data_IF_953102747977
#
_entry.id   IF_953102747977
#
_cell.length_a   1.000
_cell.length_b   1.000
_cell.length_c   1.000
_cell.angle_alpha   90.00
_cell.angle_beta   90.00
_cell.angle_gamma   90.00
#
_symmetry.space_group_name_H-M   'P 1'
#
loop_
_entity.id
_entity.type
_entity.pdbx_description
1 polymer ?
#
# COMPACT_ATOMS: atom_id res chain seq x y z
N UNK A 1 -24.36 11.26 -7.03
CA UNK A 1 -23.14 11.51 -7.54
C UNK A 1 -22.40 10.05 -7.92
N UNK A 2 -22.94 9.60 -9.36
CA UNK A 2 -23.22 7.63 -9.41
C UNK A 2 -20.96 7.04 -9.33
N UNK A 3 -20.16 8.50 -9.14
CA UNK A 3 -18.56 8.11 -9.52
C UNK A 3 -18.43 8.05 -8.07
N UNK A 4 -18.81 8.15 -6.87
CA UNK A 4 -17.95 8.21 -5.17
C UNK A 4 -17.47 6.49 -5.73
N UNK A 5 -18.31 5.87 -5.62
CA UNK A 5 -17.85 4.27 -5.23
C UNK A 5 -16.86 3.95 -6.25
N UNK A 6 -16.87 4.29 -7.67
CA UNK A 6 -15.53 4.13 -8.46
C UNK A 6 -14.22 4.99 -8.16
N UNK A 7 -14.64 5.82 -7.55
CA UNK A 7 -13.49 6.71 -7.71
C UNK A 7 -12.80 6.16 -6.35
N UNK A 8 -13.35 6.06 -4.99
CA UNK A 8 -13.16 5.12 -3.88
C UNK A 8 -12.17 4.16 -4.41
N UNK A 9 -12.79 3.11 -5.20
CA UNK A 9 -12.58 1.70 -5.60
C UNK A 9 -10.63 2.61 -6.32
N UNK A 10 -10.71 3.23 -7.14
CA UNK A 10 -9.38 3.26 -8.11
C UNK A 10 -8.64 4.48 -7.10
N UNK A 11 -8.50 4.87 -5.90
CA UNK A 11 -7.87 5.83 -5.39
C UNK A 11 -7.46 4.28 -4.54
N UNK A 12 -7.54 3.75 -3.97
CA UNK A 12 -7.26 2.82 -3.72
C UNK A 12 -6.13 1.46 -4.23
N UNK A 13 -6.75 1.12 -5.05
CA UNK A 13 -5.57 0.34 -6.26
C UNK A 13 -4.88 1.30 -6.36
N UNK A 14 -5.12 2.94 -6.71
CA UNK A 14 -3.77 3.78 -7.04
C UNK A 14 -2.50 3.61 -5.88
N UNK A 15 -3.21 4.13 -4.62
CA UNK A 15 -2.69 4.16 -3.61
C UNK A 15 -2.02 3.06 -3.33
N UNK A 16 -1.94 1.41 -3.57
CA UNK A 16 -1.84 0.14 -3.24
C UNK A 16 -0.51 0.27 -4.28
N UNK A 17 -0.74 0.25 -5.60
CA UNK A 17 0.21 -0.05 -6.54
C UNK A 17 1.65 0.97 -6.23
N UNK A 18 1.29 1.96 -6.29
CA UNK A 18 2.50 3.27 -5.38
C UNK A 18 2.99 3.06 -4.58
N UNK A 19 2.58 2.67 -3.28
CA UNK A 19 2.86 2.19 -2.12
C UNK A 19 3.74 0.83 -1.94
N UNK A 20 3.36 -0.30 -3.07
CA UNK A 20 3.86 -1.92 -2.70
C UNK A 20 5.03 -1.31 -3.67
N UNK A 21 5.34 -0.41 -4.96
CA UNK A 21 5.66 -0.30 -6.05
C UNK A 21 7.33 -0.48 -5.71
N UNK A 22 8.51 -1.23 -6.11
CA UNK A 22 9.17 -1.71 -5.46
C UNK A 22 10.28 -1.26 -7.06
N UNK A 23 9.90 -2.06 -8.43
CA UNK A 23 10.53 -2.02 -9.37
C UNK A 23 11.48 -0.64 -9.99
N UNK A 24 10.26 0.60 -10.14
CA UNK A 24 10.50 2.01 -10.47
C UNK A 24 11.52 2.55 -9.64
N UNK A 25 11.20 2.64 -8.11
CA UNK A 25 12.24 3.23 -7.06
C UNK A 25 13.74 2.18 -7.54
N UNK A 26 13.70 0.68 -7.54
CA UNK A 26 15.31 0.43 -7.41
C UNK A 26 15.53 0.49 -8.48
N UNK A 27 15.29 1.12 -9.80
CA UNK A 27 16.10 1.24 -11.22
C UNK A 27 16.39 2.67 -10.87
N UNK A 28 14.89 3.77 -10.50
CA UNK A 28 15.39 5.19 -10.27
C UNK A 28 16.37 5.70 -9.50
N UNK A 29 16.14 5.21 -8.17
CA UNK A 29 16.80 6.10 -7.02
C UNK A 29 17.64 5.49 -6.58
N UNK A 30 19.36 6.22 -6.66
CA UNK A 30 20.37 6.06 -6.13
C UNK A 30 21.00 6.47 -4.92
N UNK A 31 20.19 7.38 -3.74
CA UNK A 31 20.23 7.67 -2.89
C UNK A 31 19.47 7.34 -1.91
N UNK A 32 20.38 6.80 -0.76
CA UNK A 32 20.05 6.33 0.53
C UNK A 32 18.70 7.19 0.96
N UNK A 33 18.42 8.51 1.21
CA UNK A 33 17.90 9.42 1.88
C UNK A 33 16.49 8.87 1.28
N UNK A 34 16.01 8.75 0.05
CA UNK A 34 15.01 8.36 -0.89
C UNK A 34 14.66 7.24 -0.79
N UNK A 35 14.77 6.17 -0.50
CA UNK A 35 14.37 4.53 -0.39
C UNK A 35 12.85 4.61 0.01
N UNK A 36 12.34 3.72 -0.65
CA UNK A 36 11.03 3.59 -0.20
C UNK A 36 10.82 2.41 0.55
N UNK A 37 9.84 2.61 1.26
CA UNK A 37 9.70 1.64 2.42
C UNK A 37 10.01 -0.55 1.55
N UNK A 38 9.99 -0.70 0.51
CA UNK A 38 10.23 -1.79 0.52
C UNK A 38 11.35 -2.03 -0.17
N UNK A 39 12.33 -0.80 -0.69
CA UNK A 39 13.44 -0.78 -0.83
C UNK A 39 14.50 -0.92 0.03
N UNK A 40 13.93 -0.06 1.24
CA UNK A 40 15.11 0.05 2.80
C UNK A 40 14.49 -1.75 3.34
N UNK A 41 13.38 -2.22 3.16
CA UNK A 41 13.16 -3.30 3.58
C UNK A 41 14.08 -4.86 2.92
N UNK A 42 14.15 -4.82 1.53
CA UNK A 42 15.18 -5.50 0.92
C UNK A 42 17.10 -5.22 1.24
N UNK A 43 17.15 -3.54 1.63
CA UNK A 43 18.37 -3.57 2.47
C UNK A 43 18.57 -4.26 3.52
N UNK A 44 17.37 -3.97 4.72
CA UNK A 44 17.49 -4.63 6.06
C UNK A 44 17.81 -6.22 5.74
N UNK A 45 17.18 -6.84 4.60
CA UNK A 45 17.32 -8.68 4.97
C UNK A 45 18.84 -8.82 4.75
N UNK A 46 20.34 -7.69 4.37
CA UNK A 46 21.44 -8.12 4.62
C UNK A 46 21.84 -9.07 3.22
N UNK A 47 23.51 -9.07 2.45
CA UNK A 47 24.00 -9.76 2.04
C UNK A 47 23.90 -11.17 2.59
N UNK A 48 22.66 -12.14 1.38
CA UNK A 48 22.70 -13.95 1.64
C UNK A 48 21.51 -14.14 3.27
N UNK A 49 20.85 -13.05 3.50
CA UNK A 49 19.94 -13.08 4.83
C UNK A 49 20.43 -13.23 6.13
N UNK A 50 21.90 -12.20 6.38
CA UNK A 50 22.67 -12.28 7.07
C UNK A 50 21.66 -10.79 8.23
N UNK A 51 20.82 -10.62 8.12
CA UNK A 51 19.94 -9.16 8.73
C UNK A 51 18.83 -10.32 9.26
N UNK A 52 18.90 -9.78 10.26
CA UNK A 52 17.25 -10.11 11.47
C UNK A 52 16.41 -10.51 11.08
N UNK A 53 15.74 -11.69 11.03
CA UNK A 53 14.33 -11.83 10.22
C UNK A 53 13.20 -10.83 11.03
N UNK A 54 13.34 -10.57 12.80
CA UNK A 54 12.55 -9.92 13.51
C UNK A 54 12.51 -8.65 12.96
N UNK A 55 13.71 -7.30 12.46
CA UNK A 55 13.46 -6.22 12.13
C UNK A 55 12.95 -6.62 10.81
N UNK A 56 13.48 -7.05 9.33
CA UNK A 56 12.22 -7.45 8.38
C UNK A 56 11.00 -7.86 8.61
N UNK A 57 10.72 -8.51 9.68
CA UNK A 57 9.53 -8.51 10.01
C UNK A 57 8.63 -7.46 10.42
N UNK A 58 9.11 -6.63 11.56
CA UNK A 58 8.67 -5.65 11.99
C UNK A 58 8.43 -4.22 10.80
N UNK A 59 9.47 -4.20 9.84
CA UNK A 59 9.36 -3.36 8.99
C UNK A 59 7.92 -3.60 7.65
N UNK A 60 8.17 -4.65 7.55
CA UNK A 60 7.07 -5.11 6.58
C UNK A 60 5.93 -4.93 7.54
N UNK A 61 5.72 -5.29 8.94
CA UNK A 61 3.98 -4.83 9.61
C UNK A 61 3.55 -3.38 9.44
N UNK A 62 4.44 -2.36 9.24
CA UNK A 62 5.18 -0.92 9.48
C UNK A 62 4.45 -0.61 8.00
N UNK A 63 4.94 -1.64 7.02
CA UNK A 63 4.81 -1.25 5.72
C UNK A 63 2.86 -1.21 5.27
N UNK A 64 2.58 -2.76 6.19
CA UNK A 64 1.40 -2.77 5.67
C UNK A 64 0.55 -1.83 6.92
N UNK A 65 0.44 -1.45 7.79
CA UNK A 65 -0.36 -0.45 8.56
C UNK A 65 -1.13 0.47 7.44
N UNK A 66 -0.14 1.55 6.84
CA UNK A 66 -0.84 2.52 6.47
C UNK A 66 -1.88 2.18 5.43
N UNK A 67 -1.98 1.01 4.61
CA UNK A 67 -2.32 0.26 3.63
C UNK A 67 -3.89 -0.33 3.83
N UNK A 68 -4.06 -0.69 5.36
CA UNK A 68 -4.40 -0.72 6.63
C UNK A 68 -5.50 0.12 6.79
N UNK A 69 -4.99 1.31 7.26
CA UNK A 69 -5.78 2.58 7.32
C UNK A 69 -6.48 3.26 6.11
N UNK A 70 -5.76 3.30 4.94
CA UNK A 70 -6.45 3.65 3.92
C UNK A 70 -7.35 2.85 3.40
N UNK A 71 -7.79 1.27 3.30
CA UNK A 71 -8.62 0.62 3.45
C UNK A 71 -9.74 0.67 4.20
N UNK A 72 -9.31 0.74 5.43
CA UNK A 72 -10.51 1.14 7.17
C UNK A 72 -11.18 2.47 6.65
N UNK A 73 -10.64 3.47 6.24
CA UNK A 73 -11.39 4.81 6.08
C UNK A 73 -12.38 4.54 5.04
N UNK A 74 -11.85 3.96 3.64
CA UNK A 74 -12.30 3.78 2.30
C UNK A 74 -13.64 2.86 2.75
N UNK A 75 -13.18 2.11 3.44
CA UNK A 75 -14.67 0.71 3.85
C UNK A 75 -16.15 1.27 4.06
N UNK A 76 -15.97 2.85 4.21
CA UNK A 76 -17.60 3.67 4.49
C UNK A 76 -17.98 4.15 2.80
N UNK A 77 -16.88 4.49 2.32
CA UNK A 77 -17.63 4.81 0.63
C UNK A 77 -17.90 3.34 -0.35
N UNK A 78 -17.27 2.32 0.43
CA UNK A 78 -17.67 1.12 -0.76
C UNK A 78 -19.17 0.57 0.44
N UNK A 79 -19.42 0.87 1.18
CA UNK A 79 -20.40 0.28 1.76
C UNK A 79 -21.87 1.43 1.33
N UNK A 80 -21.48 2.64 1.38
CA UNK A 80 -22.36 3.54 0.90
C UNK A 80 -22.55 3.25 -0.73
N UNK A 81 -21.52 2.80 -1.74
CA UNK A 81 -21.54 2.59 -2.83
C UNK A 81 -22.56 1.71 -3.38
N UNK A 82 -23.00 0.39 -2.32
CA UNK A 82 -22.93 -0.98 -2.60
C UNK A 82 -24.54 -0.72 -2.20
N UNK A 83 -24.81 0.27 -1.60
CA UNK A 83 -26.36 0.39 -1.02
C UNK A 83 -27.02 1.44 -2.11
N UNK A 84 -26.06 2.47 -2.77
CA UNK A 84 -26.84 3.36 -3.59
C UNK A 84 -26.86 2.49 -5.11
N UNK A 85 -25.87 0.90 -5.10
CA UNK A 85 -26.25 0.18 -6.46
C UNK A 85 -27.68 -0.67 -6.29
N UNK A 86 -27.98 -0.80 -5.00
CA UNK A 86 -29.08 -1.61 -3.90
C UNK A 86 -30.47 -1.33 -4.17
N UNK A 87 -30.80 -0.02 -4.57
CA UNK A 87 -32.09 0.56 -4.77
C UNK A 87 -32.52 -0.38 -6.38
N UNK A 88 -34.08 -1.55 -6.37
CA UNK A 88 -34.34 -2.17 -7.24
C UNK A 88 -33.99 -3.34 -7.59
N UNK A 89 -33.51 -4.16 -6.51
CA UNK A 89 -34.50 -5.66 -6.77
C UNK A 89 -35.39 -5.30 -5.38
#
# INVERSE_FOLDING_TARGET
>A
PLAGPSLAALTIITFNNTWNAYFGPLIFLNSWDKMTLPLGITALRGYLGSGSPAVVMAAVTMTVAPVLLVFLLAQRWFIEGITQSGIKG
#
